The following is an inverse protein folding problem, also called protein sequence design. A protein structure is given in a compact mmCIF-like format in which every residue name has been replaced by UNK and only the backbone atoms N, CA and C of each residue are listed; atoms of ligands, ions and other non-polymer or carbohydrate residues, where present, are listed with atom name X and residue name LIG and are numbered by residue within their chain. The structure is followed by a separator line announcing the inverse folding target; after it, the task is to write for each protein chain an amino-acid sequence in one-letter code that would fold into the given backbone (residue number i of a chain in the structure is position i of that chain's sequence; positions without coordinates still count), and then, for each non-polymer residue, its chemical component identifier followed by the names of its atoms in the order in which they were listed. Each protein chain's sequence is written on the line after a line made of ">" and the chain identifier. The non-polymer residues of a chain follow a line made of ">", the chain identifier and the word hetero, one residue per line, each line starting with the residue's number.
data_IF_257905729269
#
_entry.id   IF_257905729269
#
_cell.length_a   1.000
_cell.length_b   1.000
_cell.length_c   1.000
_cell.angle_alpha   90.00
_cell.angle_beta   90.00
_cell.angle_gamma   90.00
#
_symmetry.space_group_name_H-M   'P 1'
#
loop_
_entity.id
_entity.type
_entity.pdbx_description
1 polymer ?
#
# COMPACT_ATOMS: atom_id res chain seq x y z
N UNK A 1 5.50 9.99 -20.76
CA UNK A 1 5.51 8.61 -21.75
C UNK A 1 6.59 7.68 -20.94
N UNK A 2 5.74 6.66 -20.88
CA UNK A 2 6.23 5.61 -20.05
C UNK A 2 7.77 4.79 -20.53
N UNK A 3 8.23 4.07 -20.18
CA UNK A 3 9.63 3.46 -20.99
C UNK A 3 8.90 2.04 -21.43
N UNK A 4 8.24 1.42 -20.79
CA UNK A 4 7.20 0.41 -21.45
C UNK A 4 6.24 0.43 -20.40
N UNK A 5 5.47 -1.16 -21.31
CA UNK A 5 3.76 -1.21 -20.40
C UNK A 5 4.64 -2.55 -19.98
N UNK A 6 4.02 -3.28 -19.20
CA UNK A 6 4.24 -4.18 -18.53
C UNK A 6 3.17 -5.12 -19.11
N UNK A 7 1.86 -5.06 -18.89
CA UNK A 7 0.87 -5.59 -19.39
C UNK A 7 1.23 -6.44 -20.72
N UNK A 8 1.59 -5.44 -21.86
CA UNK A 8 1.73 -5.27 -23.20
C UNK A 8 3.06 -6.73 -23.26
N UNK A 9 4.56 -6.49 -22.54
CA UNK A 9 5.60 -6.57 -22.81
C UNK A 9 5.68 -8.38 -22.15
N UNK A 10 5.13 -8.59 -20.72
CA UNK A 10 5.13 -9.19 -20.06
C UNK A 10 3.89 -9.89 -19.89
N UNK A 11 2.72 -10.27 -20.04
CA UNK A 11 1.41 -10.14 -20.04
C UNK A 11 1.83 -11.27 -18.82
N UNK A 12 1.80 -12.23 -19.10
CA UNK A 12 2.11 -13.08 -17.39
C UNK A 12 2.64 -13.18 -16.26
N UNK A 13 3.19 -12.33 -16.60
CA UNK A 13 3.80 -11.58 -15.12
C UNK A 13 2.94 -10.83 -14.42
N UNK A 14 2.34 -9.99 -15.76
CA UNK A 14 1.36 -8.93 -15.03
C UNK A 14 0.31 -9.46 -14.42
N UNK A 15 -0.12 -10.85 -15.09
CA UNK A 15 -1.44 -11.44 -14.71
C UNK A 15 -0.93 -12.38 -13.34
N UNK A 16 0.19 -12.60 -12.97
CA UNK A 16 0.54 -12.58 -12.00
C UNK A 16 0.48 -12.15 -10.53
N UNK A 17 0.80 -10.63 -10.76
CA UNK A 17 1.07 -9.89 -9.79
C UNK A 17 -0.42 -9.32 -10.06
N UNK A 18 -1.31 -9.29 -10.80
CA UNK A 18 -2.64 -9.02 -10.40
C UNK A 18 -3.77 -10.16 -9.70
N UNK A 19 -2.88 -11.99 -9.54
CA UNK A 19 -3.14 -12.26 -8.40
C UNK A 19 -3.23 -11.98 -6.93
N UNK A 20 -2.27 -11.88 -7.03
CA UNK A 20 -1.65 -11.18 -5.32
C UNK A 20 -3.10 -10.38 -5.16
N UNK A 21 -2.73 -9.04 -6.21
CA UNK A 21 -3.90 -7.54 -6.37
C UNK A 21 -4.73 -8.09 -6.04
N UNK A 22 -5.73 -9.28 -6.38
CA UNK A 22 -7.32 -9.86 -6.51
C UNK A 22 -7.04 -10.09 -4.87
N UNK A 23 -6.21 -10.88 -4.80
CA UNK A 23 -6.25 -11.92 -3.02
C UNK A 23 -5.97 -10.60 -2.09
N UNK A 24 -5.27 -9.84 -2.22
CA UNK A 24 -5.00 -9.43 -1.15
C UNK A 24 -6.36 -8.04 -0.96
N UNK A 25 -6.92 -7.70 -2.58
CA UNK A 25 -8.41 -6.72 -2.02
C UNK A 25 -9.25 -7.71 -1.59
N UNK A 26 -9.47 -9.03 -1.53
CA UNK A 26 -10.51 -9.76 -1.05
C UNK A 26 -10.36 -9.80 0.31
N UNK A 27 -9.07 -10.04 0.99
CA UNK A 27 -8.77 -10.56 2.07
C UNK A 27 -8.38 -9.68 3.49
N UNK A 28 -8.74 -8.00 2.96
CA UNK A 28 -8.09 -7.38 3.53
C UNK A 28 -9.53 -6.32 3.65
N UNK A 29 -9.93 -5.36 4.96
CA UNK A 29 -11.18 -4.53 5.14
C UNK A 29 -10.77 -3.24 4.07
N UNK A 30 -11.20 -3.42 2.86
CA UNK A 30 -11.41 -2.03 2.17
C UNK A 30 -10.75 -0.57 2.85
N UNK A 31 -11.30 -0.53 3.73
CA UNK A 31 -10.67 1.26 3.93
C UNK A 31 -9.20 1.15 4.58
N UNK A 32 -8.68 -0.16 5.63
CA UNK A 32 -7.78 -0.44 5.45
C UNK A 32 -6.53 -0.60 4.24
N UNK A 33 -7.38 -1.10 3.40
CA UNK A 33 -6.66 -1.66 2.48
C UNK A 33 -6.22 -0.74 1.51
N UNK A 34 -7.42 0.18 1.00
CA UNK A 34 -6.61 1.52 0.07
C UNK A 34 -5.75 2.62 1.38
N UNK A 35 -5.84 2.39 2.77
CA UNK A 35 -5.09 3.50 3.61
C UNK A 35 -3.33 3.22 3.07
N UNK A 36 -2.94 0.94 3.64
CA UNK A 36 -1.22 1.20 3.55
C UNK A 36 -1.42 1.15 2.33
N UNK A 37 -1.87 0.95 1.21
CA UNK A 37 -1.43 1.01 -0.64
C UNK A 37 -1.13 2.59 -0.96
N UNK A 38 -1.56 3.77 -0.07
CA UNK A 38 -1.73 5.14 -0.46
C UNK A 38 -0.30 5.45 0.72
N UNK A 39 -0.08 4.71 1.80
CA UNK A 39 1.34 4.64 2.33
C UNK A 39 2.22 4.38 1.57
N UNK A 40 2.50 3.28 1.24
CA UNK A 40 3.58 2.80 0.37
C UNK A 40 4.17 3.28 -0.35
N UNK A 41 2.89 4.01 -1.55
CA UNK A 41 3.36 4.62 -2.72
C UNK A 41 3.49 5.78 -2.28
N UNK A 42 3.38 6.61 -1.31
CA UNK A 42 4.14 8.04 -0.92
C UNK A 42 5.39 7.87 -0.39
N UNK A 43 5.52 6.86 0.32
CA UNK A 43 6.88 6.07 0.78
C UNK A 43 7.81 6.15 -0.48
N UNK A 44 6.98 5.40 -1.54
CA UNK A 44 8.06 4.70 -2.69
C UNK A 44 7.95 6.37 -3.66
N UNK A 45 7.49 7.40 -3.24
CA UNK A 45 7.45 8.73 -4.75
C UNK A 45 6.48 7.82 -6.27
N UNK A 46 5.47 6.60 -5.80
CA UNK A 46 4.99 6.28 -7.01
C UNK A 46 3.61 7.59 -7.69
N UNK A 47 4.03 8.02 -7.97
CA UNK A 47 2.73 9.28 -8.68
C UNK A 47 1.80 8.67 -9.14
N UNK A 48 1.43 7.59 -10.16
CA UNK A 48 1.06 7.02 -10.86
C UNK A 48 -0.02 6.49 -9.48
N UNK A 49 0.71 5.47 -8.59
CA UNK A 49 0.44 4.71 -7.73
C UNK A 49 -0.81 5.51 -6.65
N UNK A 50 -0.20 6.87 -6.04
CA UNK A 50 -0.83 7.45 -5.05
C UNK A 50 -1.90 8.48 -5.66
N UNK A 51 -1.97 8.61 -7.35
CA UNK A 51 -3.19 9.35 -7.90
C UNK A 51 -4.35 8.15 -8.20
N UNK A 52 -3.63 6.89 -8.40
CA UNK A 52 -4.70 5.63 -8.76
C UNK A 52 -5.53 5.62 -7.51
N UNK A 53 -4.68 5.33 -6.49
CA UNK A 53 -5.47 5.00 -4.64
C UNK A 53 -5.71 5.72 -4.06
N UNK A 54 -5.43 7.15 -3.69
CA UNK A 54 -6.51 8.23 -3.43
C UNK A 54 -7.66 8.61 -4.46
N UNK A 55 -7.77 8.21 -5.67
CA UNK A 55 -8.71 8.57 -6.60
C UNK A 55 -10.16 7.10 -6.11
N UNK A 56 -9.44 6.08 -5.87
CA UNK A 56 -10.52 4.94 -5.76
C UNK A 56 -11.02 4.56 -4.30
N UNK A 57 -9.91 5.07 -3.13
CA UNK A 57 -10.31 5.35 -1.60
C UNK A 57 -11.56 6.40 -1.63
N UNK A 58 -11.33 7.68 -2.15
CA UNK A 58 -12.49 8.70 -2.61
C UNK A 58 -13.64 8.13 -2.99
N UNK A 59 -13.32 7.28 -3.97
CA UNK A 59 -14.61 6.95 -4.73
C UNK A 59 -15.32 5.85 -3.99
N UNK A 60 -14.66 4.96 -2.89
CA UNK A 60 -15.43 3.83 -2.59
C UNK A 60 -15.58 4.76 -0.99
N UNK A 61 -15.77 6.50 -0.46
CA UNK A 61 -16.50 6.80 0.57
C UNK A 61 -15.10 7.08 1.08
N UNK A 62 -13.90 7.15 1.32
CA UNK A 62 -13.12 7.49 2.19
C UNK A 62 -12.88 9.04 2.38
N UNK A 63 -12.59 10.02 3.71
CA UNK A 63 -12.29 11.14 3.81
C UNK A 63 -11.20 11.57 3.25
N UNK A 64 -11.23 12.70 2.11
CA UNK A 64 -10.27 13.64 1.69
C UNK A 64 -9.12 13.47 2.22
N UNK A 65 -10.13 14.35 3.90
CA UNK A 65 -8.92 14.77 5.09
C UNK A 65 -8.22 13.76 5.32
N UNK A 66 -8.28 12.53 5.42
CA UNK A 66 -7.57 11.37 6.58
C UNK A 66 -7.26 10.82 4.87
N UNK A 67 -7.05 10.88 4.28
CA UNK A 67 -5.75 10.43 2.84
C UNK A 67 -4.80 11.55 3.15
N UNK A 68 -5.11 12.93 2.66
CA UNK A 68 -4.33 13.51 3.00
C UNK A 68 -3.20 13.51 4.17
N UNK A 69 -3.87 13.50 5.11
CA UNK A 69 -2.86 13.23 6.63
C UNK A 69 -2.14 11.35 6.32
N UNK A 70 -2.51 11.22 5.52
CA UNK A 70 -1.31 9.58 5.55
C UNK A 70 -0.12 10.11 5.19
N UNK A 71 0.34 10.60 4.54
CA UNK A 71 1.78 11.26 4.22
C UNK A 71 2.64 11.44 5.67
N UNK A 72 1.89 12.37 6.73
CA UNK A 72 2.29 12.73 8.23
C UNK A 72 1.55 11.95 9.16
N UNK A 73 1.00 10.43 9.04
CA UNK A 73 0.34 9.59 9.67
C UNK A 73 0.85 10.09 11.37
N UNK A 74 2.04 9.93 12.08
CA UNK A 74 2.27 9.87 12.94
C UNK A 74 1.72 11.29 13.71
N UNK A 75 1.63 12.47 13.20
CA UNK A 75 1.55 13.73 13.58
C UNK A 75 -0.24 13.76 13.39
N UNK A 76 -0.77 12.78 12.90
CA UNK A 76 -2.43 13.20 12.38
C UNK A 76 -2.85 11.99 12.97
N UNK A 77 -2.19 11.48 14.13
CA UNK A 77 -2.93 9.85 14.73
C UNK A 77 -4.25 9.94 15.62
N UNK A 78 -4.52 11.28 15.86
CA UNK A 78 -5.91 11.29 16.14
C UNK A 78 -7.14 11.01 14.92
N UNK A 79 -6.86 10.87 13.78
CA UNK A 79 -7.43 10.98 12.47
C UNK A 79 -8.06 9.03 12.27
N UNK A 80 -6.75 8.49 12.97
CA UNK A 80 -6.79 6.90 11.92
C UNK A 80 -6.97 6.13 13.51
N UNK A 81 -7.97 5.04 13.84
CA UNK A 81 -7.80 4.02 14.83
C UNK A 81 -6.15 3.04 15.26
N UNK A 82 -6.29 2.51 16.54
CA UNK A 82 -5.47 1.94 16.54
C UNK A 82 -4.52 0.76 15.67
N UNK A 83 -5.53 0.13 15.02
CA UNK A 83 -5.11 -0.97 14.39
C UNK A 83 -5.02 -0.22 12.37
N UNK A 84 -5.03 0.97 12.33
CA UNK A 84 -5.01 1.28 10.94
C UNK A 84 -3.36 2.09 11.57
N UNK A 85 -3.20 3.01 12.57
CA UNK A 85 -1.72 2.93 13.06
C UNK A 85 -0.60 2.08 13.00
N UNK A 86 -1.31 0.59 13.39
CA UNK A 86 -0.34 -0.18 13.41
C UNK A 86 0.04 -0.92 12.02
N UNK A 87 -1.20 -0.75 10.98
CA UNK A 87 -0.87 -1.14 9.81
C UNK A 87 0.18 -0.13 9.07
N UNK A 88 0.41 1.48 9.14
CA UNK A 88 0.73 2.09 8.60
C UNK A 88 2.27 2.31 9.52
N UNK A 89 2.63 1.69 10.56
CA UNK A 89 4.06 1.41 10.87
C UNK A 89 4.60 -0.15 10.44
N UNK A 90 3.93 -0.81 10.68
CA UNK A 90 4.15 -1.84 9.53
C UNK A 90 4.17 -1.91 7.85
N UNK A 91 3.81 -1.52 7.79
CA UNK A 91 3.89 -0.66 6.27
C UNK A 91 4.88 0.15 5.79
N UNK A 92 5.42 0.92 7.02
CA UNK A 92 6.64 1.88 6.34
C UNK A 92 7.74 0.81 7.10
N UNK A 93 7.71 -0.33 7.80
CA UNK A 93 8.59 -1.46 8.29
C UNK A 93 9.00 -2.19 6.86
N UNK A 94 8.01 -2.14 6.38
CA UNK A 94 8.08 -3.87 5.28
C UNK A 94 8.54 -2.87 3.93
N UNK A 95 8.01 -1.70 3.84
CA UNK A 95 8.16 -0.67 2.39
C UNK A 95 9.94 -0.63 2.60
N UNK A 96 10.32 -0.24 4.03
CA UNK A 96 12.04 0.61 4.28
C UNK A 96 12.50 -0.56 5.05
N UNK A 97 12.96 -1.83 4.63
CA UNK A 97 13.42 -2.95 5.93
C UNK A 97 14.31 -2.46 6.72
N UNK A 98 15.62 -1.17 5.56
CA UNK A 98 16.81 -0.97 6.87
C UNK A 98 17.78 -2.28 6.93
N UNK A 99 18.35 -2.37 7.93
CA UNK A 99 19.80 -3.40 8.08
C UNK A 99 19.59 -4.69 8.82
N UNK A 100 18.38 -4.39 9.60
CA UNK A 100 17.69 -5.43 10.21
C UNK A 100 16.18 -5.89 10.24
N UNK A 101 16.08 -5.83 9.17
CA UNK A 101 14.64 -5.80 8.50
C UNK A 101 13.27 -4.93 9.29
N UNK A 102 12.03 -6.25 10.00
CA UNK A 102 10.88 -5.29 10.90
C UNK A 102 11.60 -5.09 12.20
N UNK A 103 11.54 -4.00 12.66
CA UNK A 103 11.71 -4.49 14.55
C UNK A 103 10.76 -5.21 15.21
N UNK A 104 11.17 -5.90 16.12
CA UNK A 104 10.14 -6.92 16.78
C UNK A 104 8.75 -5.90 17.45
N UNK A 105 9.47 -4.48 17.78
CA UNK A 105 8.10 -3.86 18.31
C UNK A 105 7.68 -3.15 17.67
N UNK A 106 7.56 -3.37 16.28
CA UNK A 106 6.50 -2.60 15.21
C UNK A 106 6.04 -4.48 14.93
N UNK A 107 6.14 -5.48 14.81
CA UNK A 107 5.82 -6.70 14.65
C UNK A 107 4.62 -6.57 15.68
N UNK A 108 5.18 -6.93 17.14
CA UNK A 108 4.33 -6.77 18.65
C UNK A 108 3.53 -5.90 18.34
N UNK A 109 3.15 -4.52 17.91
CA UNK A 109 1.86 -3.72 17.66
C UNK A 109 1.08 -4.25 16.82
N UNK A 110 1.72 -4.93 15.55
CA UNK A 110 0.66 -5.71 14.98
C UNK A 110 -0.12 -6.39 15.17
N UNK A 111 0.82 -7.61 15.93
CA UNK A 111 0.42 -8.98 16.24
C UNK A 111 -0.71 -8.62 17.03
N UNK A 112 -0.76 -7.53 18.09
CA UNK A 112 -1.42 -7.07 19.00
C UNK A 112 -3.09 -6.77 18.69
N UNK A 113 -3.27 -5.98 16.92
CA UNK A 113 -4.03 -5.49 16.04
C UNK A 113 -4.87 -6.65 15.85
N UNK A 114 -3.69 -7.20 15.27
CA UNK A 114 -4.21 -8.08 14.36
C UNK A 114 -3.74 -9.65 14.55
N UNK A 115 -4.93 -10.39 14.21
CA UNK A 115 -4.75 -12.03 14.46
C UNK A 115 -3.75 -12.42 13.19
N UNK A 116 -3.50 -14.26 12.99
CA UNK A 116 -2.54 -13.97 12.70
C UNK A 116 -2.47 -14.17 10.46
N UNK A 117 -3.95 -14.70 10.32
CA UNK A 117 -4.25 -14.63 9.27
C UNK A 117 -4.29 -13.16 8.73
N UNK A 118 -5.31 -12.19 9.29
CA UNK A 118 -5.30 -10.71 9.08
C UNK A 118 -3.52 -10.50 8.63
N UNK A 119 -2.40 -10.78 10.01
CA UNK A 119 -1.29 -10.23 9.50
C UNK A 119 -1.13 -10.52 8.16
N UNK A 120 -1.50 -12.01 7.93
CA UNK A 120 -0.56 -12.49 7.08
C UNK A 120 -0.77 -11.69 5.95
N UNK A 121 -2.47 -11.64 5.26
CA UNK A 121 -2.82 -11.04 4.59
C UNK A 121 -2.84 -9.40 4.31
N UNK A 122 -2.36 -8.62 5.41
CA UNK A 122 -1.69 -7.38 5.67
C UNK A 122 -0.02 -7.20 4.90
N UNK A 123 0.37 -8.36 5.11
CA UNK A 123 2.17 -8.30 4.63
C UNK A 123 1.87 -8.87 2.94
N UNK A 124 0.85 -9.58 2.56
CA UNK A 124 0.77 -10.25 1.27
C UNK A 124 -0.25 -8.27 0.29
N UNK A 125 -1.08 -7.94 1.04
CA UNK A 125 -1.47 -6.24 0.47
C UNK A 125 -0.22 -5.26 0.58
N UNK A 126 1.01 -5.09 1.75
CA UNK A 126 1.75 -4.43 1.31
C UNK A 126 3.19 -4.81 0.21
N UNK A 127 3.09 -6.13 0.37
CA UNK A 127 4.29 -6.90 -0.11
C UNK A 127 3.75 -6.33 -2.17
N UNK A 128 2.45 -6.23 -2.01
CA UNK A 128 1.71 -6.41 -3.59
C UNK A 128 2.01 -4.97 -4.21
N UNK A 129 1.70 -4.19 -3.12
CA UNK A 129 1.74 -2.48 -3.33
C UNK A 129 2.97 -2.37 -3.59
N UNK A 130 4.30 -2.93 -3.31
CA UNK A 130 5.44 -2.35 -3.49
C UNK A 130 6.22 -2.86 -4.06
N UNK A 131 5.63 -3.99 -5.35
CA UNK A 131 5.89 -4.68 -6.19
C UNK A 131 5.37 -3.44 -7.34
N UNK A 132 3.89 -3.02 -7.24
CA UNK A 132 3.28 -2.12 -8.39
C UNK A 132 4.32 -0.88 -7.95
N UNK A 133 4.63 -0.68 -7.31
CA UNK A 133 4.97 0.72 -7.07
C UNK A 133 6.88 0.73 -7.84
N UNK A 134 7.43 -0.08 -7.44
CA UNK A 134 8.42 -0.39 -7.96
C UNK A 134 9.07 -0.56 -9.37
N UNK A 135 7.44 -1.35 -10.29
CA UNK A 135 7.50 -1.36 -11.30
C UNK A 135 6.98 -0.04 -12.03
N UNK A 136 6.24 0.64 -11.52
CA UNK A 136 5.36 2.02 -11.97
C UNK A 136 6.75 3.13 -12.05
N UNK A 137 7.21 3.26 -11.23
CA UNK A 137 8.21 4.11 -10.69
C UNK A 137 9.68 3.90 -11.56
N UNK A 138 9.69 2.04 -11.71
CA UNK A 138 10.86 2.24 -12.95
C UNK A 138 10.80 2.81 -13.92
N UNK A 139 9.33 2.08 -14.99
CA UNK A 139 8.95 2.56 -16.40
C UNK A 139 8.81 3.61 -16.29
N UNK A 140 8.60 4.59 -15.10
CA UNK A 140 7.80 6.19 -15.31
C UNK A 140 6.44 5.72 -15.90
N UNK A 141 5.62 5.28 -15.48
CA UNK A 141 4.25 4.82 -15.75
C UNK A 141 3.70 6.20 -15.67
N UNK A 142 2.81 6.61 -16.92
CA UNK A 142 2.07 7.76 -17.34
C UNK A 142 0.88 7.86 -16.09
N UNK A 143 0.60 9.08 -16.01
CA UNK A 143 -0.67 9.03 -14.80
C UNK A 143 -1.97 8.51 -15.22
N UNK A 144 -3.33 8.14 -14.50
CA UNK A 144 -4.39 7.91 -14.98
C UNK A 144 -4.67 9.16 -15.79
N UNK A 145 -5.58 8.51 -17.39
CA UNK A 145 -6.32 9.59 -17.81
C UNK A 145 -5.62 11.03 -18.04
N UNK A 146 -4.31 10.93 -17.99
CA UNK A 146 -3.96 12.66 -18.55
C UNK A 146 -3.78 12.40 -19.59
#
# INVERSE_FOLDING_TARGET
>A
MARLNMADVAPEAYRAVMGLEIYARKHNDPALYHLIKLRASILNGCGFCVDMHSTEALAEGESSRRLFAVAAWREAAALFTEKELAAFELTDAVTRLGDHGVPDEVWDRAAAQFDKAELANLLIAISTINVWNRVAVATHADLPNT
#
